data_IF_665724919675
#
_entry.id   IF_665724919675
#
_cell.length_a   1.000
_cell.length_b   1.000
_cell.length_c   1.000
_cell.angle_alpha   90.00
_cell.angle_beta   90.00
_cell.angle_gamma   90.00
#
_symmetry.space_group_name_H-M   'P 1'
#
loop_
_entity.id
_entity.type
_entity.pdbx_description
1 polymer ?
#
# COMPACT_ATOMS: atom_id res chain seq x y z
N UNK A 1 54.13 -13.70 -14.26
CA UNK A 1 54.08 -15.08 -14.41
C UNK A 1 52.84 -15.82 -14.23
N UNK A 2 51.83 -16.38 -15.02
CA UNK A 2 51.46 -17.61 -15.02
C UNK A 2 49.94 -17.58 -14.31
N UNK A 3 48.99 -17.63 -15.26
CA UNK A 3 48.35 -18.90 -16.57
C UNK A 3 47.86 -19.55 -15.47
N UNK A 4 46.43 -20.30 -15.79
CA UNK A 4 46.16 -20.70 -16.93
C UNK A 4 45.00 -21.33 -16.27
N UNK A 5 43.38 -21.02 -17.24
CA UNK A 5 42.93 -22.10 -17.86
C UNK A 5 41.98 -22.75 -17.32
N UNK A 6 40.16 -22.34 -17.36
CA UNK A 6 39.39 -23.62 -18.64
C UNK A 6 39.25 -24.47 -18.44
N UNK A 7 37.82 -24.80 -18.32
CA UNK A 7 37.06 -25.47 -19.39
C UNK A 7 35.45 -25.05 -19.12
N UNK A 8 34.74 -25.32 -20.53
CA UNK A 8 33.34 -25.52 -20.83
C UNK A 8 33.24 -26.83 -20.96
N UNK A 9 31.98 -27.62 -20.54
CA UNK A 9 31.49 -28.88 -20.79
C UNK A 9 30.03 -28.24 -21.19
N UNK A 10 30.03 -27.87 -22.51
CA UNK A 10 28.42 -28.59 -23.22
C UNK A 10 28.43 -30.22 -23.21
N UNK A 11 27.06 -30.88 -23.16
CA UNK A 11 26.36 -31.75 -23.50
C UNK A 11 25.36 -31.78 -24.49
N UNK A 12 25.52 -31.85 -25.27
CA UNK A 12 24.47 -32.18 -26.52
C UNK A 12 23.84 -33.73 -26.01
N UNK A 13 22.38 -34.05 -25.88
CA UNK A 13 21.77 -35.24 -26.31
C UNK A 13 20.76 -34.96 -27.65
N UNK A 14 21.51 -35.68 -28.75
CA UNK A 14 20.07 -36.18 -29.66
C UNK A 14 20.11 -37.03 -29.23
N UNK A 15 18.72 -37.85 -30.06
CA UNK A 15 18.27 -38.96 -29.88
C UNK A 15 17.04 -38.96 -30.54
N UNK A 16 17.25 -39.24 -31.56
CA UNK A 16 16.13 -39.95 -32.84
C UNK A 16 15.65 -40.80 -32.62
N UNK A 17 14.19 -41.63 -33.31
CA UNK A 17 13.65 -42.48 -33.65
C UNK A 17 12.29 -42.99 -33.21
N UNK A 18 11.05 -43.29 -33.32
CA UNK A 18 11.13 -44.19 -34.19
C UNK A 18 9.35 -44.19 -34.54
N UNK A 19 9.28 -44.61 -35.41
CA UNK A 19 7.85 -44.00 -36.35
C UNK A 19 6.92 -45.69 -35.93
N UNK A 20 6.21 -45.73 -35.74
CA UNK A 20 4.68 -46.90 -35.91
C UNK A 20 3.61 -46.86 -36.27
N UNK A 21 3.64 -47.20 -37.61
CA UNK A 21 2.65 -47.08 -38.50
C UNK A 21 1.35 -48.69 -38.09
N UNK A 22 0.29 -48.12 -37.49
CA UNK A 22 -0.89 -49.47 -37.35
C UNK A 22 -1.87 -49.38 -37.44
N UNK A 23 -2.58 -49.78 -38.53
CA UNK A 23 -4.04 -49.80 -38.77
C UNK A 23 -4.72 -51.04 -38.88
N UNK A 24 -5.23 -50.58 -38.20
CA UNK A 24 -7.18 -51.29 -38.04
C UNK A 24 -7.92 -50.78 -37.43
N UNK A 25 -8.85 -50.63 -39.07
CA UNK A 25 -9.97 -51.33 -39.48
C UNK A 25 -11.79 -51.03 -37.87
N UNK A 26 -12.55 -50.20 -38.22
CA UNK A 26 -13.96 -50.64 -38.05
C UNK A 26 -14.04 -51.03 -36.75
N UNK A 27 -15.14 -50.28 -36.51
CA UNK A 27 -16.59 -51.06 -35.44
C UNK A 27 -17.48 -49.53 -35.35
N UNK A 28 -18.88 -49.77 -36.24
CA UNK A 28 -19.67 -48.67 -35.97
C UNK A 28 -20.32 -49.22 -34.75
N UNK A 29 -20.46 -48.38 -33.91
CA UNK A 29 -21.85 -48.21 -32.74
C UNK A 29 -22.26 -46.96 -32.79
N UNK A 30 -23.34 -46.81 -32.69
CA UNK A 30 -24.14 -45.48 -31.84
C UNK A 30 -23.85 -44.70 -31.14
N UNK A 31 -23.12 -43.76 -31.95
CA UNK A 31 -23.39 -42.31 -30.74
C UNK A 31 -24.36 -41.70 -31.07
N UNK A 32 -24.92 -41.85 -29.67
CA UNK A 32 -26.12 -40.84 -29.05
C UNK A 32 -25.45 -39.72 -29.11
N UNK A 33 -26.37 -38.16 -29.65
CA UNK A 33 -26.43 -37.19 -29.39
C UNK A 33 -26.45 -36.55 -28.37
N UNK A 34 -25.07 -36.38 -27.11
CA UNK A 34 -25.07 -36.05 -26.35
C UNK A 34 -24.97 -34.21 -26.82
N UNK A 35 -26.33 -34.27 -26.59
CA UNK A 35 -26.08 -32.45 -26.71
C UNK A 35 -25.34 -31.62 -25.52
N UNK A 36 -24.38 -30.79 -25.89
CA UNK A 36 -22.97 -30.02 -24.98
C UNK A 36 -24.26 -29.25 -24.05
N UNK A 37 -23.91 -29.59 -22.60
CA UNK A 37 -25.04 -28.22 -21.49
C UNK A 37 -24.67 -27.19 -22.18
N UNK A 38 -26.01 -26.21 -22.68
CA UNK A 38 -26.29 -25.04 -22.47
C UNK A 38 -25.06 -23.85 -21.91
N UNK A 39 -24.23 -23.03 -22.18
CA UNK A 39 -23.30 -22.24 -21.54
C UNK A 39 -24.18 -21.79 -20.38
N UNK A 40 -23.96 -21.87 -19.11
CA UNK A 40 -24.37 -21.51 -17.76
C UNK A 40 -24.27 -20.20 -17.95
N UNK A 41 -25.87 -19.61 -18.05
CA UNK A 41 -25.88 -18.21 -17.91
C UNK A 41 -25.46 -17.46 -16.81
N UNK A 42 -24.15 -16.96 -16.72
CA UNK A 42 -23.25 -16.31 -15.26
C UNK A 42 -24.20 -15.03 -14.94
N UNK A 43 -25.52 -15.76 -14.27
CA UNK A 43 -25.97 -14.40 -13.79
C UNK A 43 -24.80 -13.62 -13.36
N UNK A 44 -24.35 -12.07 -13.86
CA UNK A 44 -23.39 -11.49 -13.34
C UNK A 44 -24.22 -10.81 -12.15
N UNK A 45 -25.11 -11.36 -11.35
CA UNK A 45 -25.35 -10.18 -10.44
C UNK A 45 -24.14 -9.27 -9.99
N UNK A 46 -24.34 -8.44 -10.22
CA UNK A 46 -23.10 -7.26 -10.19
C UNK A 46 -23.59 -6.90 -8.81
N UNK A 47 -22.97 -7.30 -8.45
CA UNK A 47 -22.53 -7.30 -6.65
C UNK A 47 -22.59 -5.40 -6.78
N UNK A 48 -23.46 -4.68 -6.60
CA UNK A 48 -23.39 -3.75 -6.17
C UNK A 48 -22.56 -3.58 -5.09
N UNK A 49 -21.18 -3.31 -4.63
CA UNK A 49 -20.94 -2.81 -3.41
C UNK A 49 -21.74 -1.72 -2.65
N UNK A 50 -22.31 -2.49 -1.90
CA UNK A 50 -23.21 -1.54 -1.14
C UNK A 50 -22.09 -0.46 -0.76
N UNK A 51 -22.59 0.70 -0.82
CA UNK A 51 -21.94 1.73 -0.07
C UNK A 51 -22.36 1.65 1.71
N UNK A 52 -21.88 0.62 2.20
CA UNK A 52 -22.07 0.07 3.69
C UNK A 52 -21.21 1.79 4.18
N UNK A 53 -22.34 2.21 4.36
CA UNK A 53 -21.75 4.03 5.25
C UNK A 53 -20.75 3.42 6.32
N UNK A 54 -19.60 3.83 6.29
CA UNK A 54 -18.97 3.67 7.17
C UNK A 54 -19.03 4.34 8.63
N UNK A 55 -19.78 4.15 9.90
CA UNK A 55 -19.60 4.34 11.29
C UNK A 55 -18.12 5.17 11.64
N UNK A 56 -18.14 6.35 11.41
CA UNK A 56 -17.58 7.24 12.23
C UNK A 56 -17.09 6.86 13.57
N UNK A 57 -16.29 6.88 14.02
CA UNK A 57 -16.01 7.12 15.69
C UNK A 57 -16.68 8.48 15.62
N UNK A 58 -17.28 8.81 17.11
CA UNK A 58 -17.57 10.18 17.51
C UNK A 58 -16.31 10.77 17.27
N UNK A 59 -16.46 12.12 17.25
CA UNK A 59 -15.39 13.29 17.56
C UNK A 59 -14.46 12.40 18.80
N UNK A 60 -13.58 12.57 18.77
CA UNK A 60 -12.47 12.03 19.63
C UNK A 60 -11.94 13.19 19.62
N UNK A 61 -10.06 12.84 20.46
CA UNK A 61 -9.19 14.07 20.34
C UNK A 61 -8.59 14.51 19.35
N UNK A 62 -8.16 15.60 19.37
CA UNK A 62 -7.86 16.51 18.51
C UNK A 62 -6.52 15.59 18.38
N UNK A 63 -6.00 16.02 16.79
CA UNK A 63 -5.18 15.38 16.63
C UNK A 63 -3.35 16.54 17.41
N UNK A 64 -2.60 15.64 18.00
CA UNK A 64 -1.75 16.29 18.73
C UNK A 64 -0.33 17.54 17.80
N UNK A 65 0.15 18.31 18.05
CA UNK A 65 0.99 19.01 17.63
C UNK A 65 2.05 18.01 17.17
N UNK A 66 2.68 18.62 16.00
CA UNK A 66 3.85 17.86 15.91
C UNK A 66 5.17 18.59 16.54
N UNK A 67 5.84 18.04 17.13
CA UNK A 67 7.06 17.81 18.44
C UNK A 67 8.12 17.57 18.15
N UNK A 68 9.35 18.10 17.88
CA UNK A 68 10.88 17.59 18.47
C UNK A 68 10.86 17.32 16.71
N UNK A 69 10.50 17.35 15.76
CA UNK A 69 10.53 17.81 14.36
C UNK A 69 11.97 17.74 13.83
N UNK A 70 12.89 17.06 13.53
CA UNK A 70 14.39 17.42 13.00
C UNK A 70 14.40 18.00 11.54
N UNK A 71 13.24 17.56 10.96
CA UNK A 71 13.49 18.17 9.57
C UNK A 71 12.61 17.77 8.95
N UNK A 72 12.09 18.30 7.69
CA UNK A 72 10.92 18.08 6.67
C UNK A 72 11.42 17.81 5.69
N UNK A 73 10.49 17.50 4.69
CA UNK A 73 10.77 16.56 3.18
C UNK A 73 9.40 16.68 2.74
N UNK A 74 9.66 17.54 1.30
CA UNK A 74 8.49 17.91 0.70
C UNK A 74 7.61 18.79 0.80
N UNK A 75 7.85 19.95 1.85
CA UNK A 75 7.02 20.84 2.37
C UNK A 75 8.08 21.97 3.54
N UNK A 76 7.86 23.10 3.47
CA UNK A 76 8.09 23.39 4.59
C UNK A 76 7.66 23.00 5.35
N UNK A 77 8.12 23.84 7.22
CA UNK A 77 7.54 23.10 8.18
C UNK A 77 6.10 23.60 8.52
N UNK A 78 5.18 22.05 9.13
CA UNK A 78 3.98 23.07 9.40
C UNK A 78 3.34 22.46 10.96
N UNK A 79 2.43 23.31 11.06
CA UNK A 79 1.10 22.95 12.35
C UNK A 79 0.07 22.18 12.01
N UNK A 80 -0.83 21.86 12.99
CA UNK A 80 -1.90 21.49 13.07
C UNK A 80 -2.52 22.43 12.84
N UNK A 81 -2.30 23.70 13.04
CA UNK A 81 -3.20 24.78 12.71
C UNK A 81 -3.24 25.22 11.37
N UNK A 82 -1.81 24.67 10.43
CA UNK A 82 -2.09 25.02 9.10
C UNK A 82 -2.75 23.99 8.66
N UNK A 83 -3.05 23.32 8.94
CA UNK A 83 -3.68 21.69 8.24
C UNK A 83 -5.54 22.08 8.64
N UNK A 84 -5.97 22.86 9.65
CA UNK A 84 -7.53 22.76 9.59
C UNK A 84 -8.01 23.43 8.36
N UNK A 85 -9.15 23.19 8.14
CA UNK A 85 -10.30 23.20 6.91
C UNK A 85 -10.28 22.00 6.08
N UNK A 86 -9.18 20.90 6.18
CA UNK A 86 -8.56 19.67 5.43
C UNK A 86 -9.08 18.64 6.11
N UNK A 87 -9.79 17.45 5.84
CA UNK A 87 -9.21 16.31 6.19
C UNK A 87 -8.02 15.54 6.17
N UNK A 88 -7.68 15.44 7.11
CA UNK A 88 -5.93 14.94 7.50
C UNK A 88 -5.77 13.65 7.73
N UNK A 89 -4.97 12.68 6.62
CA UNK A 89 -4.36 11.64 7.11
C UNK A 89 -3.03 11.90 8.11
N UNK A 90 -2.62 11.17 8.93
CA UNK A 90 -1.38 11.40 9.27
C UNK A 90 -0.65 9.45 9.45
N UNK A 91 -0.05 9.42 8.95
CA UNK A 91 0.83 7.84 9.29
C UNK A 91 2.07 7.58 9.41
N UNK A 92 2.35 7.13 10.44
CA UNK A 92 3.53 6.64 11.41
C UNK A 92 4.45 5.51 10.69
N UNK A 93 5.48 5.76 9.95
CA UNK A 93 6.22 4.86 9.04
C UNK A 93 7.44 4.85 8.89
N UNK A 94 8.21 3.81 8.75
CA UNK A 94 9.73 3.86 8.59
C UNK A 94 10.38 2.78 7.26
N UNK A 95 10.97 3.42 6.44
CA UNK A 95 11.55 2.79 4.91
C UNK A 95 11.97 1.33 5.40
N UNK A 96 12.93 1.06 6.20
CA UNK A 96 12.90 -0.30 6.72
C UNK A 96 11.47 -1.18 7.07
N UNK A 97 10.62 -1.18 7.82
CA UNK A 97 9.29 -1.45 7.53
C UNK A 97 8.78 -2.13 6.66
N UNK A 98 8.40 -3.81 6.46
CA UNK A 98 7.45 -4.33 5.58
C UNK A 98 6.14 -3.79 5.69
N UNK A 99 5.47 -3.74 6.49
CA UNK A 99 4.18 -3.38 6.65
C UNK A 99 3.97 -2.39 6.05
N UNK A 100 5.25 -1.37 6.46
CA UNK A 100 5.35 0.54 6.11
C UNK A 100 5.22 0.58 4.32
N UNK A 101 6.16 -0.42 3.58
CA UNK A 101 6.04 -0.21 2.48
C UNK A 101 5.21 -1.13 1.21
N UNK A 102 4.78 -1.55 2.11
CA UNK A 102 3.03 -2.84 1.70
C UNK A 102 2.12 -1.59 1.60
N UNK A 103 2.00 -0.67 2.68
CA UNK A 103 1.03 0.40 2.72
C UNK A 103 1.27 1.67 2.12
N UNK A 104 2.78 1.91 1.80
CA UNK A 104 2.88 3.10 1.02
C UNK A 104 2.04 3.93 -0.24
N UNK A 105 2.04 2.14 -1.16
CA UNK A 105 1.28 2.62 -2.55
C UNK A 105 -0.38 3.21 -2.22
N UNK A 106 -0.77 2.48 -1.11
CA UNK A 106 -2.43 3.01 -1.23
C UNK A 106 -2.01 4.94 -0.47
N UNK A 107 -1.42 4.72 0.35
CA UNK A 107 -0.90 6.02 0.69
C UNK A 107 -0.86 7.50 0.02
N UNK A 108 0.24 7.32 -0.90
CA UNK A 108 0.52 7.55 -2.39
C UNK A 108 -0.85 7.58 -3.26
N UNK A 109 -1.60 7.02 -3.68
CA UNK A 109 -2.68 6.86 -4.29
C UNK A 109 -3.70 7.79 -3.90
N UNK A 110 -4.24 7.71 -2.42
CA UNK A 110 -4.82 8.63 -1.71
C UNK A 110 -4.23 9.90 -1.69
N UNK A 111 -3.31 10.18 -1.12
CA UNK A 111 -2.74 11.97 -1.92
C UNK A 111 -2.87 12.14 -3.28
N UNK A 112 -2.51 11.54 -4.49
CA UNK A 112 -2.83 12.07 -5.78
C UNK A 112 -4.09 11.91 -5.88
N UNK A 113 -4.97 11.35 -5.57
CA UNK A 113 -6.12 11.53 -5.73
C UNK A 113 -7.30 12.34 -5.20
N UNK A 114 -6.86 12.24 -4.05
CA UNK A 114 -7.85 13.09 -2.86
C UNK A 114 -7.24 14.88 -2.36
N UNK A 115 -5.88 15.11 -2.71
CA UNK A 115 -5.02 16.27 -2.53
C UNK A 115 -6.35 17.12 -2.78
N UNK A 116 -6.46 17.46 -4.05
CA UNK A 116 -7.27 18.51 -4.82
C UNK A 116 -8.75 18.64 -4.45
N UNK A 117 -9.49 17.64 -3.66
CA UNK A 117 -10.47 17.37 -3.30
C UNK A 117 -10.59 17.88 -1.54
N UNK A 118 -9.68 18.30 -1.26
CA UNK A 118 -9.19 18.92 0.35
C UNK A 118 -8.50 17.87 1.39
N UNK A 119 -8.19 16.54 1.02
CA UNK A 119 -7.31 15.71 1.95
C UNK A 119 -5.57 16.21 1.74
N UNK A 120 -5.47 16.03 3.05
CA UNK A 120 -3.89 16.63 3.10
C UNK A 120 -2.89 15.01 3.83
N UNK A 121 -2.03 14.57 3.57
CA UNK A 121 -1.51 13.71 3.74
C UNK A 121 -0.18 14.05 4.20
N UNK A 122 0.21 13.27 5.52
CA UNK A 122 1.67 13.71 6.37
C UNK A 122 1.94 12.46 6.55
N UNK A 123 3.37 11.86 6.31
CA UNK A 123 3.63 10.69 6.60
C UNK A 123 4.75 11.19 7.53
N UNK A 124 4.62 11.00 8.85
CA UNK A 124 5.75 11.26 10.15
C UNK A 124 6.93 9.90 9.87
N UNK A 125 7.99 9.72 9.47
CA UNK A 125 8.81 9.20 9.66
C UNK A 125 9.44 9.07 10.63
N UNK A 126 9.43 8.16 11.67
CA UNK A 126 9.48 7.96 13.01
C UNK A 126 10.47 6.19 12.98
N UNK A 127 11.71 6.46 13.03
CA UNK A 127 13.03 5.47 13.08
C UNK A 127 12.89 4.32 13.84
N UNK A 128 12.85 3.08 13.76
CA UNK A 128 13.07 1.72 14.16
C UNK A 128 14.35 1.62 14.51
N UNK A 129 15.60 1.64 13.53
CA UNK A 129 16.55 1.60 14.07
C UNK A 129 17.86 2.60 13.28
N UNK A 130 18.67 2.62 13.80
CA UNK A 130 19.71 3.91 14.14
C UNK A 130 20.10 4.59 12.80
N UNK A 131 20.20 3.70 11.14
CA UNK A 131 20.45 3.76 9.72
C UNK A 131 19.02 4.82 9.41
N UNK A 132 18.40 4.57 9.95
CA UNK A 132 16.85 5.52 9.69
C UNK A 132 16.65 6.57 9.70
N UNK A 133 18.09 7.00 10.67
CA UNK A 133 17.79 8.38 10.98
C UNK A 133 18.27 9.72 10.51
N UNK A 134 19.39 8.73 9.25
CA UNK A 134 20.09 9.59 8.11
C UNK A 134 19.22 9.86 7.12
N UNK A 135 19.13 11.35 6.99
CA UNK A 135 18.50 12.10 6.00
C UNK A 135 18.80 11.58 4.34
N UNK A 136 19.64 11.54 4.24
CA UNK A 136 19.90 10.59 2.75
C UNK A 136 19.44 9.35 2.29
N UNK A 137 19.63 8.52 3.22
CA UNK A 137 18.47 7.35 3.51
C UNK A 137 17.39 7.56 3.51
N UNK A 138 16.44 8.34 4.26
CA UNK A 138 15.14 8.59 4.07
C UNK A 138 14.54 9.52 2.88
N UNK A 139 15.72 10.50 2.13
CA UNK A 139 15.33 10.99 1.07
C UNK A 139 15.41 10.27 0.04
N UNK A 140 16.22 9.01 -0.34
CA UNK A 140 16.22 7.76 -0.99
C UNK A 140 15.23 6.97 -0.88
N UNK A 141 14.63 6.61 0.00
CA UNK A 141 13.43 6.09 -0.01
C UNK A 141 12.47 6.79 -0.18
N UNK A 142 12.12 7.90 0.12
CA UNK A 142 10.92 8.90 -0.40
C UNK A 142 10.81 8.46 -2.15
N UNK A 143 12.49 8.35 -2.74
CA UNK A 143 12.21 8.70 -4.24
C UNK A 143 11.83 7.43 -4.68
N UNK A 144 11.93 6.42 -3.96
CA UNK A 144 11.85 4.69 -4.11
C UNK A 144 10.13 4.44 -4.23
N UNK A 145 9.19 5.23 -3.37
CA UNK A 145 8.17 4.59 -2.92
C UNK A 145 7.24 6.13 -3.46
N UNK A 146 8.02 6.94 -4.32
CA UNK A 146 7.35 7.78 -5.21
C UNK A 146 6.36 9.15 -4.08
N UNK A 147 7.20 9.46 -2.83
CA UNK A 147 6.42 9.65 -2.06
C UNK A 147 6.17 11.37 -2.28
N UNK A 148 5.18 11.96 -2.45
CA UNK A 148 5.04 13.23 -2.70
C UNK A 148 5.02 14.65 -1.50
N UNK A 149 3.63 13.63 -0.87
CA UNK A 149 3.38 14.16 0.62
C UNK A 149 4.48 15.10 1.46
N UNK A 150 3.86 15.70 2.58
CA UNK A 150 4.84 16.39 3.30
C UNK A 150 5.15 14.91 4.57
N UNK A 151 6.88 15.06 4.87
CA UNK A 151 7.60 14.22 5.03
C UNK A 151 8.53 14.80 6.66
N UNK A 152 7.60 14.66 8.03
CA UNK A 152 8.22 15.03 8.67
C UNK A 152 9.23 13.81 9.63
N UNK A 153 10.34 14.54 9.89
CA UNK A 153 11.26 13.38 10.59
C UNK A 153 10.99 13.66 11.68
N UNK A 154 10.62 12.58 12.86
CA UNK A 154 10.69 12.67 14.32
C UNK A 154 11.83 11.71 15.21
N UNK A 155 12.93 12.17 14.57
CA UNK A 155 14.01 11.11 15.45
C UNK A 155 14.17 10.91 16.37
N UNK A 156 13.56 11.72 17.35
CA UNK A 156 13.20 12.10 19.26
C UNK A 156 12.15 11.31 19.61
N UNK A 157 11.12 10.65 19.02
CA UNK A 157 10.07 10.29 19.11
C UNK A 157 9.22 11.05 19.93
N UNK A 158 9.29 12.51 19.95
CA UNK A 158 8.62 13.29 20.49
C UNK A 158 6.91 13.61 20.04
N UNK A 159 6.55 13.49 18.84
CA UNK A 159 5.79 13.49 18.20
C UNK A 159 4.52 11.75 17.92
N UNK A 160 5.73 10.88 18.25
CA UNK A 160 5.03 9.44 18.15
C UNK A 160 4.89 9.79 19.72
N UNK A 161 5.39 9.88 20.97
CA UNK A 161 4.53 9.81 21.87
C UNK A 161 3.73 10.98 22.14
N UNK A 162 3.33 12.09 21.54
CA UNK A 162 2.08 13.10 21.47
C UNK A 162 1.04 11.79 20.75
N UNK A 163 1.04 11.36 19.68
CA UNK A 163 -0.13 10.51 19.58
C UNK A 163 -0.45 9.52 20.06
N UNK A 164 0.77 8.69 21.23
CA UNK A 164 0.42 7.72 22.53
C UNK A 164 0.64 6.65 21.27
N UNK A 165 1.89 6.68 20.21
CA UNK A 165 1.97 5.60 19.19
C UNK A 165 2.68 4.51 19.76
N UNK A 166 2.39 3.33 19.49
CA UNK A 166 3.42 2.42 19.70
C UNK A 166 3.66 0.89 18.72
N UNK A 167 3.31 1.56 17.38
CA UNK A 167 3.03 0.70 16.21
C UNK A 167 3.75 1.37 14.78
N UNK A 168 4.24 0.24 13.66
CA UNK A 168 4.68 0.86 12.25
C UNK A 168 3.82 -0.51 11.48
N UNK A 169 3.25 0.03 10.34
CA UNK A 169 2.53 1.41 10.47
C UNK A 169 1.60 1.65 11.17
N UNK A 170 0.95 2.95 11.49
CA UNK A 170 -0.15 3.20 12.26
C UNK A 170 -0.82 4.47 11.46
N UNK A 171 -1.92 4.83 11.69
CA UNK A 171 -2.88 5.44 10.34
C UNK A 171 -3.88 6.23 11.57
N UNK A 172 -3.97 7.81 11.77
CA UNK A 172 -4.99 8.18 12.04
C UNK A 172 -5.39 9.03 10.96
N UNK A 173 -7.41 9.72 10.98
CA UNK A 173 -7.74 9.95 9.97
C UNK A 173 -8.75 11.05 10.88
N UNK A 174 -8.07 12.22 10.91
CA UNK A 174 -9.15 13.61 11.71
C UNK A 174 -9.87 14.22 10.47
N UNK A 175 -10.70 14.52 10.26
CA UNK A 175 -12.01 15.55 9.79
C UNK A 175 -11.47 16.98 9.98
N UNK A 176 -11.93 17.90 9.07
CA UNK A 176 -12.17 19.44 8.96
C UNK A 176 -11.59 20.15 10.14
N UNK A 177 -11.93 19.56 11.26
CA UNK A 177 -11.91 20.36 12.40
C UNK A 177 -10.78 19.90 13.40
N UNK A 178 -9.71 18.96 12.57
CA UNK A 178 -9.06 18.54 13.06
C UNK A 178 -8.71 17.28 14.33
N UNK A 179 -10.31 17.27 14.91
CA UNK A 179 -10.90 15.70 15.06
C UNK A 179 -10.76 14.48 14.73
N UNK A 180 -9.89 13.71 15.66
CA UNK A 180 -9.45 11.96 15.60
C UNK A 180 -10.84 11.18 15.19
N UNK A 181 -11.12 10.72 13.67
CA UNK A 181 -13.02 10.18 13.22
C UNK A 181 -12.21 8.08 13.11
N UNK A 182 -11.21 8.24 12.83
CA UNK A 182 -10.88 6.94 12.44
C UNK A 182 -9.42 7.24 12.54
N UNK A 183 -8.74 5.61 13.56
CA UNK A 183 -7.81 5.15 13.28
C UNK A 183 -7.34 3.45 13.07
N UNK A 184 -5.68 3.18 12.55
CA UNK A 184 -5.57 1.83 12.12
C UNK A 184 -4.21 1.17 11.97
N UNK A 185 -4.04 0.75 13.10
CA UNK A 185 -2.63 0.22 13.72
C UNK A 185 -2.12 -0.93 12.52
N UNK A 186 -1.23 -1.84 11.85
CA UNK A 186 -0.74 -2.42 11.02
C UNK A 186 -1.16 -2.04 9.55
N UNK A 187 -0.40 -3.04 8.78
CA UNK A 187 -1.39 -3.18 7.19
C UNK A 187 -2.64 -3.38 7.19
N UNK A 188 -3.34 -3.28 6.11
CA UNK A 188 -4.47 -3.76 6.09
C UNK A 188 -5.74 -2.39 5.60
N UNK A 189 -6.81 -2.44 6.23
CA UNK A 189 -8.09 -2.23 6.29
C UNK A 189 -8.18 -1.15 5.35
N UNK A 190 -7.77 -1.13 3.57
CA UNK A 190 -7.45 -0.13 2.92
C UNK A 190 -9.38 0.06 2.25
N UNK A 191 -9.86 -0.67 2.06
CA UNK A 191 -11.44 -0.61 1.63
C UNK A 191 -11.98 0.20 2.54
N UNK A 192 -11.75 0.12 3.84
CA UNK A 192 -12.07 1.05 4.70
C UNK A 192 -11.60 2.73 5.41
N UNK A 193 -10.30 2.45 4.99
CA UNK A 193 -9.43 3.90 5.16
C UNK A 193 -9.96 4.71 4.06
N UNK A 194 -10.25 4.15 2.67
CA UNK A 194 -10.77 4.62 1.63
C UNK A 194 -12.00 5.08 1.88
N UNK A 195 -12.92 4.54 2.10
CA UNK A 195 -14.36 4.72 2.61
C UNK A 195 -14.49 5.98 3.56
N UNK A 196 -13.79 5.47 4.58
CA UNK A 196 -13.47 7.20 5.53
C UNK A 196 -12.91 8.22 4.99
N UNK A 197 -12.02 8.28 4.20
CA UNK A 197 -12.04 9.72 3.42
C UNK A 197 -12.36 10.15 2.83
N UNK A 198 -13.26 9.10 1.94
CA UNK A 198 -14.32 9.78 0.95
C UNK A 198 -15.83 10.55 1.83
N UNK A 199 -16.22 10.21 2.76
CA UNK A 199 -17.00 10.32 3.19
C UNK A 199 -16.85 11.52 4.47
N UNK A 200 -14.98 12.04 5.23
CA UNK A 200 -15.35 12.99 5.70
C UNK A 200 -14.75 14.06 4.46
N UNK A 201 -14.65 13.88 3.39
CA UNK A 201 -14.30 14.78 2.25
C UNK A 201 -15.79 15.16 2.09
N UNK A 202 -16.93 14.42 2.02
CA UNK A 202 -18.08 15.16 1.68
C UNK A 202 -18.69 14.28 0.18
#
# INVERSE_FOLDING_TARGET
MNHSHLRRRQLLYFGLGIVGIGAATTAFSNLRKVNPPSPFAANRSKTQASDAVVVLSPPGKNLPEFQGISQWFNSTPLSIADLKGSVVLIQFWTFACINCQRTLPYITKWHRQYEAHGLKVIGIHTPEFAFERDANNIKKALGQHQITYPVPVDNEYKTWNAYENGYWPHLFLADSQGSLRYDHVGEGAYEKTEQTIRQLLG
#
